data_IF_767115377387
#
_entry.id   IF_767115377387
#
_cell.length_a   1.000
_cell.length_b   1.000
_cell.length_c   1.000
_cell.angle_alpha   90.00
_cell.angle_beta   90.00
_cell.angle_gamma   90.00
#
_symmetry.space_group_name_H-M   'P 1'
#
loop_
_entity.id
_entity.type
_entity.pdbx_description
1 polymer ?
#
# COMPACT_ATOMS: atom_id res chain seq x y z
N UNK A 1 -16.93 -12.40 -4.51
CA UNK A 1 -16.57 -11.73 -5.36
C UNK A 1 -15.10 -12.82 -5.71
N UNK A 2 -15.55 -12.62 -7.22
CA UNK A 2 -13.88 -13.79 -7.34
C UNK A 2 -12.73 -13.22 -7.32
N UNK A 3 -11.70 -14.16 -7.25
CA UNK A 3 -10.25 -12.95 -6.51
C UNK A 3 -9.78 -12.36 -8.01
N UNK A 4 -10.31 -12.96 -9.05
CA UNK A 4 -9.53 -12.20 -10.48
C UNK A 4 -10.55 -11.47 -10.82
N UNK A 5 -11.72 -10.93 -10.28
CA UNK A 5 -12.50 -10.14 -10.48
C UNK A 5 -12.27 -8.99 -9.30
N UNK A 6 -12.03 -9.12 -8.11
CA UNK A 6 -11.26 -8.42 -7.19
C UNK A 6 -10.07 -7.76 -7.56
N UNK A 7 -9.33 -8.84 -8.53
CA UNK A 7 -7.85 -7.86 -8.58
C UNK A 7 -8.13 -6.64 -9.87
N UNK A 8 -8.99 -7.14 -10.78
CA UNK A 8 -9.18 -6.67 -12.02
C UNK A 8 -10.00 -5.02 -11.78
N UNK A 9 -11.25 -5.41 -10.23
CA UNK A 9 -11.47 -4.18 -9.91
C UNK A 9 -10.37 -3.42 -9.40
N UNK A 10 -9.57 -3.97 -8.66
CA UNK A 10 -8.50 -2.65 -8.37
C UNK A 10 -7.67 -2.21 -9.32
N UNK A 11 -7.51 -2.64 -10.12
CA UNK A 11 -6.60 -1.94 -11.14
C UNK A 11 -7.10 -1.09 -12.23
N UNK A 12 -8.91 -1.60 -12.79
CA UNK A 12 -10.00 -0.65 -12.98
C UNK A 12 -9.82 0.94 -12.46
N UNK A 13 -10.18 0.75 -11.00
CA UNK A 13 -10.11 1.95 -10.43
C UNK A 13 -8.90 2.87 -10.31
N UNK A 14 -7.34 1.69 -10.23
CA UNK A 14 -6.46 2.66 -10.28
C UNK A 14 -5.98 3.24 -11.94
N UNK A 15 -6.06 2.93 -12.95
CA UNK A 15 -6.32 3.44 -14.29
C UNK A 15 -7.10 4.13 -14.05
N UNK A 16 -8.33 4.63 -13.39
CA UNK A 16 -8.89 5.48 -13.78
C UNK A 16 -8.21 7.19 -12.80
N UNK A 17 -7.95 6.31 -11.58
CA UNK A 17 -7.57 7.54 -10.61
C UNK A 17 -5.78 7.99 -11.08
N UNK A 18 -5.10 6.97 -12.15
CA UNK A 18 -3.90 7.48 -12.84
C UNK A 18 -4.10 8.24 -13.80
N UNK A 19 -5.50 8.21 -14.44
CA UNK A 19 -5.72 8.92 -15.82
C UNK A 19 -5.98 10.48 -15.27
N UNK A 20 -7.06 10.75 -13.99
CA UNK A 20 -7.79 11.54 -14.05
C UNK A 20 -7.17 12.85 -12.93
N UNK A 21 -7.03 12.09 -12.02
CA UNK A 21 -6.09 12.40 -10.63
C UNK A 21 -4.07 12.51 -10.42
N UNK A 22 -3.79 11.67 -10.75
CA UNK A 22 -2.35 11.40 -10.22
C UNK A 22 -1.63 11.81 -11.99
N UNK A 23 -1.54 11.48 -12.63
CA UNK A 23 -0.56 11.83 -13.82
C UNK A 23 -0.90 13.40 -14.58
N UNK A 24 -2.29 14.09 -14.09
CA UNK A 24 -2.58 15.13 -14.38
C UNK A 24 -1.57 16.24 -13.67
N UNK A 25 -1.68 15.75 -12.15
CA UNK A 25 -1.26 16.40 -11.16
C UNK A 25 0.67 16.42 -10.82
N UNK A 26 0.75 15.30 -11.26
CA UNK A 26 2.55 15.14 -11.51
C UNK A 26 3.37 15.70 -12.80
N UNK A 27 2.39 15.75 -14.17
CA UNK A 27 2.51 16.66 -15.21
C UNK A 27 2.81 18.02 -14.80
N UNK A 28 1.58 18.67 -13.54
CA UNK A 28 0.92 20.27 -13.12
C UNK A 28 2.64 20.09 -12.19
N UNK A 29 4.08 19.54 -12.06
CA UNK A 29 4.68 19.46 -11.37
C UNK A 29 4.34 19.60 -9.20
N UNK A 30 3.02 19.02 -9.51
CA UNK A 30 2.97 19.08 -7.88
C UNK A 30 3.01 17.50 -7.47
N UNK A 31 3.62 17.24 -6.00
CA UNK A 31 4.03 16.32 -5.20
C UNK A 31 2.09 15.59 -4.94
N UNK A 32 2.10 14.02 -5.26
CA UNK A 32 1.11 13.61 -4.73
C UNK A 32 1.19 12.43 -3.91
N UNK A 33 0.27 12.55 -2.69
CA UNK A 33 0.49 11.71 -1.48
C UNK A 33 -0.90 10.97 -1.63
N UNK A 34 -0.31 9.35 -1.59
CA UNK A 34 -1.63 8.33 -1.85
C UNK A 34 -1.51 7.60 -0.79
N UNK A 35 -2.72 7.00 -0.71
CA UNK A 35 -3.07 6.27 0.57
C UNK A 35 -3.59 5.34 -0.33
N UNK A 36 -2.27 4.04 -0.40
CA UNK A 36 -2.22 3.20 -0.93
C UNK A 36 -2.06 2.86 -2.40
N UNK A 37 -1.72 2.32 -3.32
CA UNK A 37 -1.16 1.90 -4.29
C UNK A 37 -0.97 0.64 -4.86
N UNK A 38 -0.02 0.00 -5.60
CA UNK A 38 -0.08 -1.19 -6.48
C UNK A 38 0.52 -2.40 -5.50
N UNK A 39 1.20 -1.66 -4.49
CA UNK A 39 1.92 -2.59 -3.36
C UNK A 39 1.33 -3.39 -2.60
N UNK A 40 -0.49 -2.53 -2.51
CA UNK A 40 -1.71 -2.70 -1.89
C UNK A 40 -2.18 -4.10 -2.65
N UNK A 41 -2.30 -4.09 -3.86
CA UNK A 41 -2.70 -5.14 -4.60
C UNK A 41 -1.48 -6.35 -4.52
N UNK A 42 -0.07 -6.26 -4.55
CA UNK A 42 0.83 -7.55 -4.19
C UNK A 42 0.72 -8.11 -2.64
N UNK A 43 0.40 -7.40 -1.96
CA UNK A 43 -0.38 -7.38 -0.46
C UNK A 43 -1.66 -8.37 -0.17
N UNK A 44 -2.95 -7.87 -0.68
CA UNK A 44 -3.73 -7.96 -0.32
C UNK A 44 -4.09 -9.04 -1.45
N UNK A 45 -3.75 -8.76 -2.25
CA UNK A 45 -4.48 -9.89 -4.12
C UNK A 45 -3.65 -11.06 -4.05
N UNK A 46 -2.30 -10.62 -3.99
CA UNK A 46 -1.21 -11.31 -4.21
C UNK A 46 -1.24 -12.18 -3.20
N UNK A 47 -0.08 -11.94 -1.97
CA UNK A 47 -0.04 -12.75 -0.62
C UNK A 47 -1.03 -13.15 -0.10
N UNK A 48 -2.12 -12.00 -0.40
CA UNK A 48 -3.52 -12.39 0.74
C UNK A 48 -4.34 -13.70 0.17
N UNK A 49 -4.65 -13.12 -1.19
CA UNK A 49 -5.64 -14.45 -1.81
C UNK A 49 -4.82 -15.50 -2.34
N UNK A 50 -3.82 -15.47 -2.64
CA UNK A 50 -2.83 -16.23 -3.58
C UNK A 50 -2.69 -15.93 -4.92
N UNK A 51 -3.23 -14.89 -5.35
CA UNK A 51 -3.00 -14.52 -6.73
C UNK A 51 -1.69 -14.68 -7.07
N UNK A 52 -1.07 -15.51 -8.28
CA UNK A 52 0.52 -14.89 -8.33
C UNK A 52 0.86 -13.70 -8.79
N UNK A 53 2.06 -13.18 -8.41
CA UNK A 53 2.74 -12.02 -8.81
C UNK A 53 3.07 -11.49 -9.77
N UNK A 54 3.06 -12.71 -10.69
CA UNK A 54 3.08 -12.62 -12.00
C UNK A 54 2.02 -12.17 -13.00
N UNK A 55 0.58 -12.39 -12.48
CA UNK A 55 -0.37 -11.43 -12.81
C UNK A 55 -0.51 -10.41 -12.72
N UNK A 56 0.20 -9.69 -11.74
CA UNK A 56 -0.14 -8.13 -11.10
C UNK A 56 0.41 -7.39 -11.74
N UNK A 57 2.17 -8.03 -11.73
CA UNK A 57 3.03 -7.74 -12.33
C UNK A 57 2.28 -6.83 -14.39
N UNK A 58 1.88 -7.55 -14.65
CA UNK A 58 1.24 -7.87 -16.04
C UNK A 58 0.42 -6.74 -16.12
N UNK A 59 -0.74 -6.38 -15.12
CA UNK A 59 -2.14 -5.65 -14.84
C UNK A 59 -0.93 -4.19 -14.25
N UNK A 60 -0.08 -4.49 -13.41
CA UNK A 60 0.59 -3.12 -13.06
C UNK A 60 1.31 -2.65 -14.45
N UNK A 61 2.63 -3.23 -15.10
CA UNK A 61 2.85 -2.89 -16.53
C UNK A 61 1.90 -2.44 -17.53
N UNK A 62 0.72 -2.77 -17.45
CA UNK A 62 -0.66 -2.31 -18.66
C UNK A 62 -1.19 -1.37 -17.99
N UNK A 63 -1.38 -0.76 -16.56
CA UNK A 63 -2.17 0.16 -16.31
C UNK A 63 -0.75 1.46 -15.72
N UNK A 64 0.48 1.40 -15.53
CA UNK A 64 0.98 2.14 -14.91
C UNK A 64 2.14 2.46 -15.77
N UNK A 65 2.66 1.63 -16.48
CA UNK A 65 4.01 1.67 -17.71
C UNK A 65 4.80 1.81 -16.46
N UNK A 66 5.85 2.63 -16.66
CA UNK A 66 6.56 3.11 -15.66
C UNK A 66 6.99 3.52 -14.80
N UNK A 67 5.49 3.95 -14.30
CA UNK A 67 5.48 5.20 -13.44
C UNK A 67 4.96 3.81 -11.88
N UNK A 68 5.95 4.48 -11.02
CA UNK A 68 6.44 3.71 -9.75
C UNK A 68 6.55 5.26 -8.89
N UNK A 69 5.80 4.56 -7.29
CA UNK A 69 5.63 6.15 -6.53
C UNK A 69 7.41 6.46 -6.30
N UNK A 70 8.10 7.22 -5.90
CA UNK A 70 9.39 7.69 -5.64
C UNK A 70 9.42 7.66 -4.28
N UNK A 71 8.74 7.35 -3.39
CA UNK A 71 8.61 7.08 -1.86
C UNK A 71 7.31 6.34 -1.74
N UNK A 72 7.85 5.20 -0.88
CA UNK A 72 6.98 4.26 -0.08
C UNK A 72 6.56 4.17 1.06
N UNK A 73 6.28 4.97 2.39
CA UNK A 73 5.80 4.49 3.71
C UNK A 73 4.94 3.45 3.67
N UNK A 74 6.14 2.24 4.45
CA UNK A 74 5.26 0.76 5.24
C UNK A 74 5.04 1.23 6.88
N UNK A 75 4.03 1.63 7.52
CA UNK A 75 3.49 1.77 8.78
C UNK A 75 2.95 0.17 8.96
N UNK A 76 4.03 -0.09 9.64
CA UNK A 76 4.25 -1.54 10.50
C UNK A 76 4.17 -1.84 11.02
N UNK A 77 3.15 -2.54 11.62
CA UNK A 77 2.40 -3.36 13.23
C UNK A 77 1.82 -4.11 12.98
N UNK A 78 2.52 -5.10 13.94
CA UNK A 78 1.77 -6.76 14.39
C UNK A 78 0.25 -6.41 13.91
N UNK A 79 -0.01 -7.89 13.59
CA UNK A 79 -1.00 -7.95 12.90
C UNK A 79 -2.57 -7.91 13.82
N UNK A 80 -2.46 -8.30 15.17
CA UNK A 80 -3.16 -8.63 16.36
C UNK A 80 -3.61 -6.96 16.56
N UNK A 81 -2.24 -6.05 17.01
CA UNK A 81 -2.26 -4.76 17.37
C UNK A 81 -3.46 -3.60 16.39
N UNK A 82 -2.74 -4.36 15.30
CA UNK A 82 -3.68 -3.70 14.04
C UNK A 82 -5.17 -3.69 14.21
N UNK A 83 -6.02 -4.85 14.20
CA UNK A 83 -6.87 -5.78 14.07
C UNK A 83 -7.90 -5.02 15.43
N UNK A 84 -7.28 -4.65 16.31
CA UNK A 84 -7.24 -4.00 17.69
C UNK A 84 -7.77 -2.91 17.64
N UNK A 85 -6.81 -1.86 16.43
CA UNK A 85 -6.81 -0.68 16.53
C UNK A 85 -8.48 0.03 15.43
N UNK A 86 -8.10 -1.44 14.34
CA UNK A 86 -9.54 -1.08 13.77
C UNK A 86 -11.15 -1.39 14.59
N UNK A 87 -11.29 -2.63 15.38
CA UNK A 87 -12.25 -2.76 16.42
C UNK A 87 -12.50 -1.50 17.07
N UNK A 88 -11.42 -0.74 17.84
CA UNK A 88 -12.04 0.14 18.42
C UNK A 88 -12.08 1.81 17.64
N UNK A 89 -11.89 1.99 16.13
CA UNK A 89 -12.25 2.87 15.51
C UNK A 89 -13.88 3.21 15.33
N UNK A 90 -14.55 2.20 15.49
CA UNK A 90 -16.11 2.07 15.66
C UNK A 90 -16.30 2.19 14.15
N UNK A 91 -15.98 1.71 13.16
CA UNK A 91 -16.32 2.21 11.70
C UNK A 91 -17.06 0.92 11.25
N UNK A 92 -17.48 -0.07 11.57
CA UNK A 92 -18.15 -1.10 10.90
C UNK A 92 -16.63 -1.96 10.67
N UNK A 93 -16.93 -3.55 10.23
CA UNK A 93 -15.92 -4.28 10.08
C UNK A 93 -16.15 -4.30 8.08
N UNK A 94 -15.68 -4.13 7.32
CA UNK A 94 -15.17 -4.01 6.14
C UNK A 94 -15.06 -5.27 5.17
N UNK A 95 -15.37 -5.64 4.15
CA UNK A 95 -15.10 -6.86 3.63
C UNK A 95 -13.63 -7.43 3.89
N UNK A 96 -12.64 -6.66 4.37
CA UNK A 96 -11.65 -7.31 4.34
C UNK A 96 -10.65 -7.25 5.43
N UNK A 97 -11.50 -6.35 6.66
CA UNK A 97 -11.37 -6.76 7.84
C UNK A 97 -12.10 -8.04 8.27
N UNK A 98 -12.98 -8.65 7.40
CA UNK A 98 -13.62 -10.00 7.62
C UNK A 98 -12.56 -10.69 7.36
N UNK A 99 -11.43 -11.24 7.40
CA UNK A 99 -11.03 -11.90 6.48
C UNK A 99 -10.15 -12.52 7.94
N UNK A 100 -9.58 -13.55 7.89
CA UNK A 100 -8.78 -13.84 9.21
C UNK A 100 -7.72 -13.74 9.34
N UNK A 101 -7.19 -13.88 10.61
CA UNK A 101 -5.68 -13.66 11.12
C UNK A 101 -4.55 -13.55 10.23
N UNK A 102 -4.57 -15.19 9.60
CA UNK A 102 -3.75 -15.71 8.83
C UNK A 102 -3.35 -14.81 7.65
N UNK A 103 -4.63 -14.10 6.76
CA UNK A 103 -4.41 -13.61 5.52
C UNK A 103 -3.84 -12.34 5.71
N UNK A 104 -3.66 -11.50 6.75
CA UNK A 104 -3.23 -10.37 7.52
C UNK A 104 -1.55 -10.44 7.97
N UNK A 105 -1.47 -11.87 8.13
CA UNK A 105 -0.14 -12.46 8.34
C UNK A 105 0.73 -12.48 6.77
N UNK A 106 -0.18 -12.88 5.83
CA UNK A 106 0.32 -12.78 4.65
C UNK A 106 0.33 -11.43 4.11
N UNK A 107 -0.16 -10.38 4.13
CA UNK A 107 -0.36 -8.94 3.47
C UNK A 107 0.84 -8.47 4.51
N UNK A 108 0.93 -8.56 5.38
CA UNK A 108 2.13 -7.67 6.36
C UNK A 108 3.65 -8.51 5.63
N UNK A 109 3.72 -9.54 5.30
CA UNK A 109 4.71 -9.96 5.02
C UNK A 109 5.34 -10.05 3.57
N UNK A 110 4.19 -9.62 2.59
CA UNK A 110 4.80 -9.50 1.63
C UNK A 110 4.64 -7.64 1.44
N UNK A 111 4.61 -7.06 2.33
CA UNK A 111 4.72 -5.63 2.37
C UNK A 111 6.45 -5.55 3.00
N UNK A 112 6.62 -6.14 3.91
CA UNK A 112 8.25 -6.55 4.11
C UNK A 112 8.86 -7.03 3.14
N UNK A 113 8.35 -7.86 2.55
CA UNK A 113 9.77 -8.46 1.27
C UNK A 113 9.80 -7.24 0.34
N UNK A 114 8.58 -6.50 -0.32
CA UNK A 114 8.87 -5.81 -0.81
C UNK A 114 9.57 -4.77 -0.71
N UNK A 115 9.83 -3.96 0.59
CA UNK A 115 10.77 -3.22 1.51
C UNK A 115 12.06 -3.47 1.48
N UNK A 116 12.28 -5.04 1.44
CA UNK A 116 13.82 -5.59 1.44
C UNK A 116 13.84 -5.70 0.29
N UNK A 117 13.50 -6.17 -0.89
CA UNK A 117 13.58 -6.08 -2.24
C UNK A 117 13.85 -4.72 -2.77
N UNK A 118 13.60 -3.40 -2.35
CA UNK A 118 13.70 -2.74 -2.84
C UNK A 118 14.26 -1.30 -1.64
N UNK A 119 15.25 -1.65 -0.91
CA UNK A 119 14.97 -0.70 0.02
C UNK A 119 15.47 1.05 -0.38
N UNK A 120 15.84 0.78 -1.29
CA UNK A 120 15.64 2.90 -2.08
C UNK A 120 14.12 3.17 -2.30
N UNK A 121 13.00 2.70 -1.97
CA UNK A 121 12.09 3.11 -2.67
C UNK A 121 11.07 3.14 -1.58
N UNK A 122 11.15 1.87 -0.53
CA UNK A 122 10.49 1.57 1.18
C UNK A 122 11.47 2.26 1.85
N UNK A 123 10.80 2.92 3.08
CA UNK A 123 10.96 2.76 4.21
C UNK A 123 9.74 2.42 5.49
N UNK A 124 10.28 1.75 5.95
CA UNK A 124 9.05 0.87 6.84
C UNK A 124 9.35 1.68 8.11
N UNK A 125 8.32 2.58 8.75
CA UNK A 125 7.65 2.98 10.45
C UNK A 125 7.37 1.96 11.04
N UNK A 126 7.82 1.97 12.24
CA UNK A 126 6.99 1.42 13.26
C UNK A 126 6.28 2.47 13.80
N UNK A 127 4.86 1.24 13.30
CA UNK A 127 3.54 1.84 13.95
C UNK A 127 2.77 1.70 15.04
N UNK A 128 3.81 0.62 15.96
CA UNK A 128 3.62 0.34 17.30
C UNK A 128 3.80 1.68 18.28
N UNK A 129 4.69 2.72 17.91
CA UNK A 129 4.81 4.04 18.75
C UNK A 129 3.72 4.97 19.02
N UNK A 130 3.61 5.71 19.68
CA UNK A 130 3.08 6.66 20.05
C UNK A 130 2.61 7.83 18.61
N UNK A 131 1.28 8.24 18.38
CA UNK A 131 1.22 8.90 16.82
C UNK A 131 2.04 9.99 16.87
N UNK A 132 2.72 10.59 17.82
CA UNK A 132 4.02 11.60 17.41
C UNK A 132 4.97 11.00 17.47
N UNK A 133 5.35 10.19 17.48
CA UNK A 133 6.69 9.64 17.48
C UNK A 133 6.58 8.86 15.89
N UNK A 134 5.53 7.89 15.77
CA UNK A 134 5.24 8.16 14.04
C UNK A 134 5.68 9.12 13.48
N UNK A 135 4.93 10.10 13.71
CA UNK A 135 4.98 11.46 12.54
C UNK A 135 6.46 11.70 12.62
N UNK A 136 6.88 11.84 13.73
CA UNK A 136 8.67 12.31 13.20
C UNK A 136 9.08 11.63 12.95
N UNK A 137 8.84 9.98 13.13
CA UNK A 137 9.85 9.20 12.21
C UNK A 137 9.54 9.52 10.78
N UNK A 138 8.20 9.71 10.56
CA UNK A 138 7.67 9.96 8.86
C UNK A 138 8.41 11.39 8.48
N UNK A 139 8.19 12.41 9.44
CA UNK A 139 8.74 13.79 8.70
C UNK A 139 10.45 13.42 8.81
N UNK A 140 11.35 12.27 9.50
CA UNK A 140 12.56 12.66 9.30
C UNK A 140 12.41 11.54 7.65
N UNK A 141 12.19 11.16 7.29
CA UNK A 141 12.27 10.43 6.01
C UNK A 141 11.70 11.77 5.11
N UNK A 142 10.55 12.01 5.52
CA UNK A 142 9.96 13.01 4.14
C UNK A 142 11.52 14.28 4.25
N UNK A 143 12.00 14.96 4.79
CA UNK A 143 13.12 15.63 4.79
C UNK A 143 14.16 15.10 3.94
N UNK A 144 14.08 13.81 4.15
CA UNK A 144 15.14 13.44 2.91
C UNK A 144 14.94 13.67 1.37
N UNK A 145 13.92 13.22 0.84
CA UNK A 145 13.46 13.29 -0.14
C UNK A 145 13.10 15.16 -0.56
N UNK A 146 12.37 15.73 -0.13
CA UNK A 146 12.08 17.06 -0.04
C UNK A 146 12.93 17.97 0.16
N UNK A 147 14.15 17.58 0.41
CA UNK A 147 15.13 18.74 0.56
C UNK A 147 15.34 19.42 -0.60
N UNK A 148 15.91 20.80 -0.37
CA UNK A 148 15.55 21.91 -1.08
C UNK A 148 16.47 21.70 -2.52
#
# INVERSE_FOLDING_TARGET
IGIDTELLLMFAARAEHLATVITPALRAGQWVVCSRFTDATYAYQGAGRGIPDTRIAILEDWVQGDLRPDLTLILDIPVEEGLNRVRNRGGGVDRFERERVEFFHRVRGAYLARAQAYPHRYHVIDARAPIETVKEQILDVMRKVVAP
#
